data_IF_999612678748
#
_entry.id   IF_999612678748
#
_cell.length_a   1.000
_cell.length_b   1.000
_cell.length_c   1.000
_cell.angle_alpha   90.00
_cell.angle_beta   90.00
_cell.angle_gamma   90.00
#
_symmetry.space_group_name_H-M   'P 1'
#
loop_
_entity.id
_entity.type
_entity.pdbx_description
1 polymer ?
#
# COMPACT_ATOMS: atom_id res chain seq x y z
N UNK A 1 14.49 -8.90 30.88
CA UNK A 1 13.95 -9.63 32.11
C UNK A 1 12.56 -9.21 32.74
N UNK A 2 11.26 -9.21 32.16
CA UNK A 2 10.14 -8.58 32.66
C UNK A 2 9.03 -9.58 32.63
N UNK A 3 8.58 -9.74 34.40
CA UNK A 3 7.66 -10.92 35.08
C UNK A 3 6.52 -10.73 35.07
N UNK A 4 5.76 -11.01 34.07
CA UNK A 4 4.23 -10.78 34.52
C UNK A 4 3.72 -11.86 35.42
N UNK A 5 3.07 -11.14 36.96
CA UNK A 5 2.91 -11.92 37.90
C UNK A 5 1.07 -12.47 37.50
N UNK A 6 0.57 -13.38 37.66
CA UNK A 6 -0.54 -13.97 37.54
C UNK A 6 -1.07 -14.11 39.16
N UNK A 7 -2.19 -13.19 38.70
CA UNK A 7 -3.15 -13.21 40.09
C UNK A 7 -4.96 -13.26 39.47
N UNK A 8 -5.45 -14.74 39.56
CA UNK A 8 -7.01 -14.39 39.23
C UNK A 8 -7.82 -14.00 40.23
N UNK A 9 -8.93 -13.80 39.91
CA UNK A 9 -10.03 -13.52 40.32
C UNK A 9 -11.65 -13.96 39.50
N UNK A 10 -12.19 -14.91 40.11
CA UNK A 10 -12.76 -15.27 39.84
C UNK A 10 -14.33 -15.29 40.01
N UNK A 11 -15.62 -15.35 39.33
CA UNK A 11 -16.72 -15.52 39.16
C UNK A 11 -17.34 -14.25 39.47
N UNK A 12 -18.84 -14.08 39.13
CA UNK A 12 -19.86 -13.46 39.07
C UNK A 12 -20.88 -12.70 37.79
N UNK A 13 -21.64 -13.01 37.62
CA UNK A 13 -22.73 -12.30 36.76
C UNK A 13 -22.86 -11.85 35.39
N UNK A 14 -23.49 -12.45 34.53
CA UNK A 14 -24.27 -11.22 33.18
C UNK A 14 -24.66 -12.16 32.90
N UNK A 15 -26.20 -12.82 32.49
CA UNK A 15 -27.40 -11.67 31.57
C UNK A 15 -27.61 -12.78 30.34
N UNK A 16 -28.53 -13.29 30.13
CA UNK A 16 -29.44 -13.82 28.76
C UNK A 16 -29.16 -12.64 27.71
N UNK A 17 -28.03 -12.67 27.03
CA UNK A 17 -28.56 -12.02 25.35
C UNK A 17 -28.50 -13.18 24.57
N UNK A 18 -29.58 -13.34 23.98
CA UNK A 18 -30.45 -13.70 22.76
C UNK A 18 -29.78 -12.68 21.51
N UNK A 19 -29.18 -13.32 20.24
CA UNK A 19 -28.94 -12.82 19.20
C UNK A 19 -30.45 -12.78 18.56
N UNK A 20 -30.67 -11.80 17.52
CA UNK A 20 -32.04 -11.52 17.09
C UNK A 20 -31.34 -11.99 15.71
N UNK A 21 -32.53 -13.02 15.30
CA UNK A 21 -31.84 -13.51 13.62
C UNK A 21 -31.95 -12.45 12.69
N UNK A 22 -30.75 -12.31 11.69
CA UNK A 22 -30.86 -10.63 10.95
C UNK A 22 -31.77 -11.34 9.49
N UNK A 23 -33.32 -10.47 9.46
CA UNK A 23 -34.19 -10.53 8.35
C UNK A 23 -33.09 -10.16 7.42
N UNK A 24 -33.14 -10.79 6.72
CA UNK A 24 -32.67 -10.72 4.90
C UNK A 24 -33.38 -10.01 4.49
N UNK A 25 -32.83 -8.39 4.29
CA UNK A 25 -33.43 -7.21 3.44
C UNK A 25 -32.20 -7.14 2.33
N UNK A 26 -33.33 -8.05 1.37
CA UNK A 26 -32.68 -8.31 0.10
C UNK A 26 -32.73 -6.68 -0.56
N UNK A 27 -31.76 -5.73 -0.54
CA UNK A 27 -31.41 -5.00 -1.55
C UNK A 27 -30.58 -5.32 -2.41
N UNK A 28 -31.34 -5.29 -3.71
CA UNK A 28 -30.16 -5.78 -4.42
C UNK A 28 -29.45 -4.49 -5.22
N UNK A 29 -28.04 -5.15 -4.30
CA UNK A 29 -26.38 -3.86 -4.47
C UNK A 29 -26.37 -4.07 -6.37
N UNK A 30 -27.06 -3.12 -6.71
CA UNK A 30 -26.30 -2.74 -8.44
C UNK A 30 -24.84 -2.18 -8.10
N UNK A 31 -24.08 -3.11 -8.38
CA UNK A 31 -22.65 -3.72 -8.48
C UNK A 31 -22.58 -2.08 -9.64
N UNK A 32 -22.61 -0.81 -9.36
CA UNK A 32 -21.78 0.01 -9.85
C UNK A 32 -20.29 -0.23 -10.08
N UNK A 33 -19.70 -0.49 -10.90
CA UNK A 33 -18.04 -1.01 -11.25
C UNK A 33 -17.27 0.08 -10.78
N UNK A 34 -17.03 0.45 -10.00
CA UNK A 34 -16.22 1.34 -9.37
C UNK A 34 -15.08 1.44 -10.19
N UNK A 35 -14.43 2.02 -11.06
CA UNK A 35 -13.55 2.22 -11.80
C UNK A 35 -12.47 2.77 -11.33
N UNK A 36 -11.87 1.83 -10.14
CA UNK A 36 -10.54 2.29 -9.03
C UNK A 36 -9.38 2.21 -9.79
N UNK A 37 -9.18 3.49 -10.55
CA UNK A 37 -7.40 3.16 -10.86
C UNK A 37 -6.46 3.83 -9.69
N UNK A 38 -5.31 3.01 -9.71
CA UNK A 38 -4.56 3.44 -8.45
C UNK A 38 -3.91 4.52 -8.90
N UNK A 39 -3.23 5.39 -8.26
CA UNK A 39 -3.20 6.44 -7.92
C UNK A 39 -1.59 6.45 -8.10
N UNK A 40 -1.17 7.05 -9.74
CA UNK A 40 1.05 6.78 -9.86
C UNK A 40 1.39 7.64 -8.71
N UNK A 41 2.20 6.90 -8.27
CA UNK A 41 3.56 8.02 -7.29
C UNK A 41 3.83 8.66 -7.98
N UNK A 42 3.83 9.57 -6.99
CA UNK A 42 4.96 10.84 -7.68
C UNK A 42 6.02 10.64 -8.22
N UNK A 43 7.06 9.76 -7.91
CA UNK A 43 8.28 9.36 -8.38
C UNK A 43 8.27 8.48 -9.61
N UNK A 44 6.86 8.01 -9.82
CA UNK A 44 6.92 7.74 -11.20
C UNK A 44 6.26 8.34 -12.17
N UNK A 45 6.41 9.67 -12.18
CA UNK A 45 5.49 10.36 -13.14
C UNK A 45 6.50 10.92 -13.91
N UNK A 46 6.43 10.63 -14.90
CA UNK A 46 7.62 11.76 -15.95
C UNK A 46 7.19 13.08 -15.90
N UNK A 47 9.09 13.74 -15.84
CA UNK A 47 8.88 15.06 -15.62
C UNK A 47 8.91 15.58 -16.71
N UNK A 48 7.17 16.40 -16.17
CA UNK A 48 6.52 16.90 -17.62
C UNK A 48 6.48 18.19 -17.50
N UNK A 49 6.90 18.73 -16.72
CA UNK A 49 6.49 20.01 -15.72
C UNK A 49 7.83 21.00 -15.44
N UNK A 50 8.09 22.24 -15.72
CA UNK A 50 9.20 22.63 -14.99
C UNK A 50 8.51 24.36 -14.13
N UNK A 51 9.42 24.41 -13.75
CA UNK A 51 9.34 25.87 -12.17
C UNK A 51 10.88 26.32 -12.69
N UNK A 52 10.67 27.79 -12.14
CA UNK A 52 12.09 28.87 -12.15
C UNK A 52 12.61 27.94 -11.06
N UNK A 53 14.00 28.34 -10.36
CA UNK A 53 14.83 27.52 -8.97
C UNK A 53 14.19 28.63 -8.17
N UNK A 54 13.41 29.87 -8.55
CA UNK A 54 12.92 31.06 -7.69
C UNK A 54 11.66 30.69 -6.97
N UNK A 55 10.77 29.75 -7.99
CA UNK A 55 9.62 29.53 -7.47
C UNK A 55 9.58 28.67 -6.62
N UNK A 56 10.37 27.43 -7.17
CA UNK A 56 10.60 26.58 -5.94
C UNK A 56 11.25 26.39 -4.94
N UNK A 57 12.35 27.54 -4.39
CA UNK A 57 12.77 28.10 -3.50
C UNK A 57 11.44 29.06 -2.26
N UNK A 58 10.79 29.35 -3.10
CA UNK A 58 9.73 30.53 -2.62
C UNK A 58 8.24 29.23 -2.20
N UNK A 59 8.19 27.84 -2.93
CA UNK A 59 7.20 26.61 -2.71
C UNK A 59 7.67 26.21 -1.35
N UNK A 60 9.27 25.80 -1.37
CA UNK A 60 9.74 25.61 -0.09
C UNK A 60 10.22 26.14 0.82
N UNK A 61 10.27 27.27 1.14
CA UNK A 61 10.02 28.22 1.86
C UNK A 61 9.05 28.28 2.33
N UNK A 62 7.67 27.98 2.15
CA UNK A 62 6.66 28.08 2.38
C UNK A 62 6.23 27.04 3.29
N UNK A 63 6.13 25.69 2.11
CA UNK A 63 6.21 24.29 3.18
C UNK A 63 7.00 24.23 4.08
N UNK A 64 8.41 24.61 4.65
CA UNK A 64 9.09 24.96 5.31
C UNK A 64 8.91 25.30 6.30
N UNK A 65 7.68 26.53 6.49
CA UNK A 65 7.52 27.41 7.27
C UNK A 65 5.91 26.91 8.05
N UNK A 66 5.40 26.08 6.87
CA UNK A 66 4.10 25.40 7.44
C UNK A 66 4.20 24.67 8.41
N UNK A 67 5.27 23.49 7.77
CA UNK A 67 5.71 22.42 8.80
C UNK A 67 6.31 22.94 10.15
N UNK A 68 6.53 23.94 10.42
CA UNK A 68 7.04 24.26 11.54
C UNK A 68 6.60 24.85 12.44
N UNK A 69 5.23 25.83 12.24
CA UNK A 69 4.52 26.07 12.74
C UNK A 69 3.32 25.15 13.28
N UNK A 70 3.51 23.82 13.25
CA UNK A 70 3.30 22.79 13.88
C UNK A 70 3.29 22.82 15.48
N UNK A 71 4.72 22.85 15.40
CA UNK A 71 5.04 22.52 16.48
C UNK A 71 5.35 21.10 17.36
N UNK A 72 5.11 21.33 18.35
CA UNK A 72 4.47 19.97 19.06
C UNK A 72 3.16 19.65 19.33
N UNK A 73 2.21 20.68 18.80
CA UNK A 73 0.62 20.37 18.60
C UNK A 73 0.42 19.16 18.43
N UNK A 74 0.65 18.38 17.20
CA UNK A 74 0.07 17.22 16.73
C UNK A 74 1.30 16.20 17.61
N UNK A 75 2.77 15.92 18.57
CA UNK A 75 2.65 15.18 19.71
C UNK A 75 1.35 15.30 20.62
N UNK A 76 1.00 16.43 21.15
CA UNK A 76 0.62 16.58 22.20
C UNK A 76 -1.27 16.03 22.13
N UNK A 77 -1.00 15.96 20.79
CA UNK A 77 -2.71 15.56 20.28
C UNK A 77 -2.75 13.60 20.37
N UNK A 78 -1.94 12.99 19.65
CA UNK A 78 -2.28 12.17 18.85
C UNK A 78 -1.03 11.43 19.04
N UNK A 79 0.47 11.67 19.55
CA UNK A 79 1.41 11.37 18.86
C UNK A 79 2.04 11.28 17.32
N UNK A 80 1.40 12.17 17.26
CA UNK A 80 1.73 12.95 15.56
C UNK A 80 2.94 13.21 15.58
N UNK A 81 3.09 13.65 13.74
CA UNK A 81 4.88 13.96 13.75
C UNK A 81 5.43 15.19 14.21
N UNK A 82 6.04 15.92 14.78
CA UNK A 82 6.71 16.66 15.14
C UNK A 82 7.23 17.61 13.68
N UNK A 83 7.82 18.47 14.18
CA UNK A 83 8.26 19.56 12.79
C UNK A 83 9.72 19.17 12.24
N UNK A 84 10.26 17.97 12.80
CA UNK A 84 11.33 17.38 12.79
C UNK A 84 11.34 16.31 11.83
N UNK A 85 10.19 15.69 11.86
CA UNK A 85 9.54 14.60 11.14
C UNK A 85 9.14 15.13 9.58
N UNK A 86 8.12 16.25 10.12
CA UNK A 86 7.53 16.56 8.89
C UNK A 86 8.46 17.66 7.67
N UNK A 87 9.48 17.95 8.09
CA UNK A 87 10.37 18.14 7.12
C UNK A 87 11.41 17.57 6.52
N UNK A 88 11.89 16.19 7.23
CA UNK A 88 12.32 15.11 6.16
C UNK A 88 11.27 14.53 5.59
N UNK A 89 9.95 14.48 5.44
CA UNK A 89 9.16 13.85 5.11
C UNK A 89 8.55 15.22 3.78
N UNK A 90 9.18 16.61 3.83
CA UNK A 90 9.16 17.24 3.20
C UNK A 90 10.00 17.74 2.22
N UNK A 91 11.48 16.63 2.59
CA UNK A 91 12.67 16.48 1.72
C UNK A 91 12.64 15.36 0.95
N UNK A 92 11.77 14.03 1.36
CA UNK A 92 11.50 12.98 0.58
C UNK A 92 10.49 13.24 -0.72
N UNK A 93 9.10 14.26 -0.50
CA UNK A 93 8.47 15.02 -1.42
C UNK A 93 9.17 15.90 -2.21
N UNK A 94 10.18 16.72 -1.77
CA UNK A 94 11.21 17.62 -3.07
C UNK A 94 12.01 16.17 -4.03
N UNK A 95 12.70 15.46 -3.19
CA UNK A 95 13.35 14.36 -3.84
C UNK A 95 12.47 13.21 -5.34
N UNK A 96 11.32 13.02 -4.57
CA UNK A 96 10.20 12.62 -6.14
C UNK A 96 9.83 13.52 -6.94
N UNK A 97 9.56 14.92 -6.59
CA UNK A 97 9.21 15.89 -7.38
C UNK A 97 10.07 16.38 -8.62
N UNK A 98 11.37 16.63 -8.01
CA UNK A 98 12.59 16.83 -8.82
C UNK A 98 13.16 15.29 -10.00
N UNK A 99 13.60 15.81 -10.61
CA UNK A 99 14.27 15.18 -12.11
C UNK A 99 15.71 14.41 -11.18
N UNK A 100 15.97 13.24 -11.21
CA UNK A 100 17.27 12.61 -10.85
C UNK A 100 18.36 13.38 -11.24
N UNK A 101 18.76 13.42 -12.70
CA UNK A 101 19.47 14.72 -12.79
C UNK A 101 20.14 15.53 -12.32
N UNK A 102 19.55 16.48 -12.02
CA UNK A 102 20.10 17.88 -11.16
C UNK A 102 19.87 17.52 -10.13
N UNK A 103 19.00 16.48 -9.14
CA UNK A 103 18.53 16.59 -7.67
C UNK A 103 19.29 17.05 -6.66
N UNK A 104 20.60 16.23 -6.77
CA UNK A 104 21.45 16.88 -5.28
C UNK A 104 21.56 18.08 -5.90
N UNK A 105 22.39 18.94 -6.82
CA UNK A 105 22.48 20.36 -6.66
C UNK A 105 21.14 21.07 -6.31
N UNK A 106 20.54 21.01 -6.41
CA UNK A 106 19.09 21.52 -6.64
C UNK A 106 18.53 21.22 -4.90
N UNK A 107 18.75 20.38 -4.44
CA UNK A 107 18.27 20.91 -2.95
C UNK A 107 19.58 21.05 -2.31
N UNK A 108 20.66 20.89 -2.61
CA UNK A 108 21.56 21.63 -1.89
C UNK A 108 21.72 23.31 -1.58
N UNK A 109 20.84 23.29 -3.19
CA UNK A 109 21.08 25.02 -2.78
C UNK A 109 19.55 25.67 -2.62
N UNK A 110 18.37 24.68 -2.44
CA UNK A 110 17.62 24.85 -1.47
C UNK A 110 17.62 24.96 -0.17
N UNK A 111 18.31 24.16 0.30
CA UNK A 111 18.97 24.05 2.10
C UNK A 111 19.68 25.37 2.36
N UNK A 112 20.88 25.07 1.13
CA UNK A 112 21.73 26.34 1.98
C UNK A 112 21.07 28.18 1.40
N UNK A 113 19.97 28.18 0.61
CA UNK A 113 19.57 29.55 0.20
C UNK A 113 19.97 30.30 -0.49
N UNK A 114 21.08 29.61 -1.38
CA UNK A 114 22.02 29.76 -2.56
C UNK A 114 20.76 29.79 -3.51
N UNK A 115 20.40 31.52 -4.03
CA UNK A 115 19.59 31.78 -5.01
C UNK A 115 20.73 32.55 -6.27
N UNK A 116 21.62 32.21 -6.61
CA UNK A 116 22.76 31.75 -7.95
C UNK A 116 22.23 31.55 -8.91
N UNK A 117 21.43 31.70 -9.89
CA UNK A 117 21.00 31.79 -11.44
C UNK A 117 19.47 31.69 -11.03
N UNK A 118 18.43 32.32 -10.40
CA UNK A 118 17.11 31.89 -9.98
C UNK A 118 16.34 31.96 -10.86
N UNK A 119 16.81 31.96 -12.86
CA UNK A 119 16.23 32.21 -13.73
C UNK A 119 16.25 30.47 -14.11
N UNK A 120 16.61 29.37 -13.02
CA UNK A 120 17.04 28.16 -14.14
C UNK A 120 16.24 27.58 -13.62
N UNK A 121 15.63 26.80 -15.28
CA UNK A 121 14.46 26.04 -15.16
C UNK A 121 14.55 24.40 -14.73
N UNK A 122 13.68 24.16 -13.64
CA UNK A 122 13.88 23.04 -13.17
C UNK A 122 12.82 21.89 -13.07
N UNK A 123 13.22 20.70 -13.98
CA UNK A 123 12.32 19.55 -14.35
C UNK A 123 11.37 18.97 -13.11
N UNK A 124 10.50 18.89 -13.38
CA UNK A 124 9.27 18.43 -12.02
C UNK A 124 8.18 17.65 -12.85
N UNK A 125 7.86 16.16 -11.67
CA UNK A 125 7.23 15.64 -11.93
C UNK A 125 5.36 15.89 -11.76
N UNK A 126 5.28 17.24 -11.26
CA UNK A 126 3.94 17.54 -10.95
C UNK A 126 4.18 18.94 -10.94
N UNK A 127 3.57 19.86 -11.55
CA UNK A 127 3.16 21.10 -11.50
C UNK A 127 3.34 21.95 -9.71
N UNK A 128 3.66 22.98 -9.20
CA UNK A 128 4.14 23.97 -8.07
C UNK A 128 2.24 23.53 -7.21
N UNK A 129 1.51 23.78 -8.20
CA UNK A 129 0.05 24.42 -7.46
C UNK A 129 -0.74 22.71 -7.09
N UNK A 130 -0.27 21.76 -7.75
CA UNK A 130 -0.43 20.57 -7.09
C UNK A 130 0.23 19.87 -5.47
N UNK A 131 1.73 20.66 -5.74
CA UNK A 131 2.44 20.54 -4.45
C UNK A 131 2.01 21.37 -3.35
N UNK A 132 1.56 22.45 -3.66
CA UNK A 132 0.75 23.49 -2.08
C UNK A 132 -0.50 22.80 -2.01
N UNK A 133 -1.47 21.46 -2.93
CA UNK A 133 -2.38 20.96 -2.30
C UNK A 133 -1.92 19.82 -1.89
N UNK A 134 -0.99 18.86 -2.46
CA UNK A 134 -0.63 17.51 -1.53
C UNK A 134 0.37 18.16 -0.11
N UNK A 135 1.09 19.59 0.11
CA UNK A 135 1.35 19.79 1.13
C UNK A 135 0.43 19.97 2.35
N UNK A 136 -0.77 20.98 1.84
CA UNK A 136 -2.06 21.19 3.08
C UNK A 136 -2.53 20.16 3.11
N UNK A 137 -2.69 19.26 2.24
CA UNK A 137 -3.14 17.72 2.92
C UNK A 137 -2.37 17.10 3.85
N UNK A 138 -0.90 17.28 3.68
CA UNK A 138 -0.56 16.17 4.59
C UNK A 138 -0.27 17.04 6.41
N UNK A 139 -0.56 18.35 6.19
CA UNK A 139 -0.57 19.03 7.55
C UNK A 139 -1.82 19.59 7.87
N UNK A 140 -2.58 20.42 7.12
CA UNK A 140 -4.25 20.75 7.74
C UNK A 140 -4.83 19.54 7.72
N UNK A 141 -4.63 18.57 7.14
CA UNK A 141 -5.58 17.68 6.76
C UNK A 141 -5.35 16.31 7.72
N UNK A 142 -3.97 16.69 8.10
CA UNK A 142 -3.62 15.03 8.56
C UNK A 142 -3.11 14.03 7.99
N UNK A 143 -3.27 14.38 6.50
CA UNK A 143 -3.42 13.07 5.70
C UNK A 143 -1.97 12.25 5.77
N UNK A 144 -1.87 10.99 6.12
CA UNK A 144 -0.91 10.12 5.93
C UNK A 144 0.07 10.55 5.11
N UNK A 145 1.46 10.81 4.82
CA UNK A 145 2.47 11.12 4.09
C UNK A 145 2.48 10.22 2.72
N UNK A 146 2.48 8.72 3.24
CA UNK A 146 2.08 7.63 2.07
C UNK A 146 0.54 7.99 1.10
N UNK A 147 0.12 8.10 1.47
CA UNK A 147 -1.20 8.54 0.85
C UNK A 147 -1.37 9.84 -0.01
N UNK A 148 -0.64 10.73 0.54
CA UNK A 148 -0.15 12.23 -0.05
C UNK A 148 0.77 12.09 -1.38
N UNK A 149 2.12 11.04 -1.38
CA UNK A 149 3.02 10.80 -2.54
C UNK A 149 2.35 9.88 -3.29
N UNK A 150 1.48 9.02 -2.80
CA UNK A 150 0.90 7.96 -3.40
C UNK A 150 1.71 6.52 -3.51
N UNK A 151 2.93 6.28 -2.39
CA UNK A 151 3.48 5.37 -2.15
C UNK A 151 4.11 5.12 -0.63
N UNK A 152 4.58 3.66 -0.46
CA UNK A 152 4.83 3.06 0.72
C UNK A 152 6.31 2.76 0.22
N UNK A 153 7.56 2.51 1.17
CA UNK A 153 8.77 1.83 1.15
C UNK A 153 8.69 0.71 2.19
N UNK A 154 8.54 -0.65 1.24
CA UNK A 154 8.50 -1.80 2.97
C UNK A 154 9.40 -2.97 1.79
N UNK A 155 10.22 -3.59 2.65
CA UNK A 155 11.72 -4.20 2.34
C UNK A 155 12.29 -4.03 1.21
N UNK A 156 12.48 -3.94 0.38
CA UNK A 156 13.09 -3.84 -1.26
C UNK A 156 12.03 -3.58 -2.10
N UNK A 157 10.78 -3.13 -1.57
CA UNK A 157 9.66 -2.77 -2.51
C UNK A 157 9.41 -1.35 -2.16
N UNK A 158 8.77 -0.39 -3.43
CA UNK A 158 8.27 1.10 -3.05
C UNK A 158 7.06 0.68 -3.83
N UNK A 159 5.67 0.21 -2.80
CA UNK A 159 4.26 -0.06 -3.35
C UNK A 159 3.95 1.26 -3.62
N UNK A 160 2.80 1.40 -4.69
CA UNK A 160 1.95 2.19 -4.57
C UNK A 160 0.56 1.99 -3.27
N UNK A 161 0.04 3.17 -2.96
CA UNK A 161 -0.80 3.29 -1.82
C UNK A 161 -1.72 4.02 -1.81
N UNK A 162 -3.30 4.29 -0.95
CA UNK A 162 -4.11 5.29 -1.59
C UNK A 162 -4.89 4.64 -0.01
N UNK A 163 -5.51 6.15 -0.35
CA UNK A 163 -7.16 5.63 0.78
C UNK A 163 -8.03 4.66 0.04
N UNK A 164 -7.96 3.76 1.49
CA UNK A 164 -8.99 2.23 1.63
C UNK A 164 -7.71 1.52 1.48
N UNK A 165 -6.60 1.49 1.70
CA UNK A 165 -5.49 0.37 0.93
C UNK A 165 -4.53 0.75 2.65
N UNK A 166 -4.42 -0.13 3.42
CA UNK A 166 -3.57 -0.33 4.71
C UNK A 166 -2.12 0.17 4.26
N UNK A 167 -1.43 0.90 4.75
CA UNK A 167 -0.04 1.10 4.58
C UNK A 167 0.75 0.20 4.83
N UNK A 168 1.39 -0.54 4.02
CA UNK A 168 2.75 -2.09 4.59
C UNK A 168 3.44 -1.41 6.20
N UNK A 169 3.42 -2.08 6.93
CA UNK A 169 3.80 -1.60 8.49
C UNK A 169 5.45 -2.32 8.39
N UNK A 170 6.63 -1.65 8.70
CA UNK A 170 8.41 -2.17 9.16
C UNK A 170 7.78 -4.02 9.87
N UNK A 171 7.12 -3.63 10.64
CA UNK A 171 6.72 -5.06 11.46
C UNK A 171 6.14 -6.34 10.83
N UNK A 172 5.51 -6.16 9.94
CA UNK A 172 4.81 -6.93 8.94
C UNK A 172 5.94 -7.58 8.03
N UNK A 173 7.07 -7.03 7.88
CA UNK A 173 8.27 -7.61 6.83
C UNK A 173 8.86 -8.84 7.04
N UNK A 174 8.95 -9.58 8.67
CA UNK A 174 9.17 -10.46 9.20
C UNK A 174 8.23 -11.81 8.99
N UNK A 175 7.49 -11.53 8.14
CA UNK A 175 6.46 -12.86 7.60
C UNK A 175 7.07 -13.55 6.82
N UNK A 176 7.79 -12.80 5.77
CA UNK A 176 8.80 -13.01 4.71
C UNK A 176 9.63 -14.16 5.00
N UNK A 177 10.56 -13.38 5.81
CA UNK A 177 11.68 -14.36 6.73
C UNK A 177 10.92 -15.59 7.33
N UNK A 178 9.80 -15.54 8.16
CA UNK A 178 8.79 -16.67 8.17
C UNK A 178 8.96 -17.39 6.86
N UNK A 179 8.37 -17.09 6.20
CA UNK A 179 7.85 -17.61 4.53
C UNK A 179 9.12 -18.18 4.16
N UNK A 180 10.27 -17.76 4.20
CA UNK A 180 11.36 -18.38 3.59
C UNK A 180 12.54 -19.66 4.70
N UNK A 181 12.30 -19.22 5.84
CA UNK A 181 12.45 -19.86 6.81
C UNK A 181 11.11 -21.78 6.67
N UNK A 182 10.22 -21.39 6.62
CA UNK A 182 9.51 -22.59 6.19
C UNK A 182 9.86 -23.65 4.77
N UNK A 183 10.18 -22.57 3.55
CA UNK A 183 10.00 -22.99 2.34
C UNK A 183 11.16 -23.82 2.01
N UNK A 184 12.51 -22.98 2.68
CA UNK A 184 14.10 -23.54 2.34
C UNK A 184 14.29 -24.40 3.39
N UNK A 185 14.10 -24.43 4.38
CA UNK A 185 14.54 -24.98 4.96
C UNK A 185 14.22 -26.18 5.91
N UNK A 186 12.69 -26.28 6.08
CA UNK A 186 11.68 -27.00 6.65
C UNK A 186 11.17 -28.34 5.67
N UNK A 187 10.50 -27.44 4.56
CA UNK A 187 9.61 -28.51 3.99
C UNK A 187 9.99 -27.99 2.25
N UNK A 188 11.18 -28.02 1.77
CA UNK A 188 11.16 -27.33 0.29
C UNK A 188 9.72 -27.59 -0.86
N UNK A 189 9.21 -28.59 -0.88
CA UNK A 189 7.88 -28.78 -1.51
C UNK A 189 6.76 -27.35 -1.49
N UNK A 190 7.01 -26.98 -0.32
CA UNK A 190 6.14 -25.88 0.07
C UNK A 190 6.85 -24.77 -1.03
N UNK A 191 7.84 -24.69 -1.16
CA UNK A 191 8.38 -23.79 -2.00
C UNK A 191 8.01 -23.88 -3.61
N UNK A 192 7.53 -24.86 -4.17
CA UNK A 192 6.30 -24.65 -4.73
C UNK A 192 5.12 -25.07 -4.94
N UNK A 193 4.59 -24.80 -3.70
CA UNK A 193 3.03 -24.77 -3.36
C UNK A 193 2.62 -23.82 -3.62
N UNK A 194 1.01 -23.59 -3.28
CA UNK A 194 0.17 -22.85 -3.07
C UNK A 194 0.06 -22.19 -1.71
N UNK A 195 0.12 -20.52 -2.00
CA UNK A 195 0.49 -19.62 -0.40
C UNK A 195 -0.66 -18.88 -1.18
N UNK A 196 -1.37 -18.76 0.66
CA UNK A 196 -2.85 -17.77 0.52
C UNK A 196 -2.03 -16.34 1.17
N UNK A 197 -2.61 -15.06 0.77
CA UNK A 197 -2.23 -13.96 1.23
C UNK A 197 -3.77 -13.31 1.48
N UNK A 198 -4.38 -13.11 3.18
CA UNK A 198 -5.71 -12.99 2.86
C UNK A 198 -5.88 -11.25 3.74
N UNK A 199 -6.32 -10.65 3.07
CA UNK A 199 -6.82 -9.17 3.49
C UNK A 199 -5.33 -8.56 2.50
N UNK A 200 -5.01 -8.75 1.37
CA UNK A 200 -3.41 -8.38 0.94
C UNK A 200 -3.00 -7.07 0.73
N UNK A 201 -4.17 -6.03 0.71
CA UNK A 201 -4.00 -4.78 1.09
C UNK A 201 -3.66 -4.35 -0.36
N UNK A 202 -2.16 -3.77 -0.37
CA UNK A 202 -1.27 -3.20 -1.57
C UNK A 202 -0.58 -4.03 -2.12
N UNK A 203 -0.58 -5.65 -1.85
CA UNK A 203 -0.10 -6.95 -2.10
C UNK A 203 1.23 -6.85 -1.59
N UNK A 204 1.63 -6.29 -0.65
CA UNK A 204 3.19 -6.29 -0.13
C UNK A 204 3.89 -7.74 0.10
N UNK A 205 3.11 -8.63 1.22
CA UNK A 205 3.24 -9.54 1.75
C UNK A 205 3.22 -10.57 0.48
N UNK A 206 2.21 -10.68 -0.02
CA UNK A 206 1.88 -11.43 -1.61
C UNK A 206 3.03 -11.24 -2.71
N UNK A 207 3.86 -10.05 -2.84
CA UNK A 207 4.65 -9.60 -3.94
C UNK A 207 6.02 -10.14 -3.33
N UNK A 208 6.05 -10.07 -2.33
CA UNK A 208 7.85 -10.60 -1.34
C UNK A 208 7.59 -12.08 -1.14
N UNK A 209 6.64 -12.44 -1.13
CA UNK A 209 6.51 -14.42 -0.75
C UNK A 209 6.78 -14.53 -2.45
N UNK A 210 5.76 -14.23 -3.50
CA UNK A 210 6.25 -14.59 -4.76
C UNK A 210 7.34 -14.26 -5.08
N UNK A 211 8.13 -13.05 -4.77
CA UNK A 211 9.78 -12.75 -5.25
C UNK A 211 11.24 -13.93 -4.72
N UNK A 212 10.62 -14.21 -3.26
CA UNK A 212 11.43 -14.99 -2.35
C UNK A 212 11.10 -16.34 -2.92
N UNK A 213 9.82 -16.65 -3.30
CA UNK A 213 9.61 -18.64 -3.78
C UNK A 213 10.26 -18.60 -4.92
N UNK A 214 10.27 -17.33 -5.81
CA UNK A 214 10.76 -17.59 -7.38
C UNK A 214 12.41 -17.74 -7.50
N UNK A 215 12.98 -17.17 -6.16
CA UNK A 215 14.62 -17.23 -6.07
C UNK A 215 15.26 -18.64 -6.22
N UNK A 216 14.23 -19.66 -5.74
CA UNK A 216 14.45 -20.36 -5.35
C UNK A 216 13.58 -22.07 -6.24
N UNK A 217 13.45 -21.50 -7.26
CA UNK A 217 12.62 -22.14 -7.72
C UNK A 217 13.75 -23.05 -8.38
N UNK A 218 13.59 -24.49 -8.84
CA UNK A 218 14.76 -25.66 -9.78
C UNK A 218 13.65 -25.82 -10.93
N UNK A 219 13.85 -25.32 -12.49
CA UNK A 219 13.30 -25.74 -13.02
C UNK A 219 11.81 -24.59 -13.51
N UNK A 220 11.02 -25.54 -13.88
CA UNK A 220 9.54 -24.34 -14.24
C UNK A 220 8.37 -24.62 -13.06
N UNK A 221 8.81 -25.06 -11.89
CA UNK A 221 8.11 -24.68 -11.17
C UNK A 221 8.15 -23.77 -9.72
N UNK A 222 7.57 -23.11 -9.75
CA UNK A 222 7.66 -21.52 -9.23
C UNK A 222 6.28 -21.93 -8.18
N UNK A 223 6.47 -21.34 -6.64
CA UNK A 223 5.42 -21.17 -5.86
C UNK A 223 4.49 -19.86 -6.05
N UNK A 224 3.21 -20.23 -5.90
CA UNK A 224 2.17 -19.49 -6.59
C UNK A 224 1.31 -18.94 -5.11
N UNK A 225 1.05 -17.75 -5.60
CA UNK A 225 0.93 -16.88 -4.19
C UNK A 225 -0.85 -16.63 -4.73
N UNK A 226 -1.80 -16.25 -4.07
CA UNK A 226 -3.28 -16.14 -4.23
C UNK A 226 -2.98 -15.22 -3.02
N UNK A 227 -3.36 -14.08 -4.04
CA UNK A 227 -3.83 -13.00 -2.92
C UNK A 227 -5.38 -12.15 -2.82
N UNK A 228 -5.83 -12.09 -1.87
CA UNK A 228 -7.32 -11.84 -2.07
C UNK A 228 -7.63 -10.57 -0.67
N UNK A 229 -8.83 -10.15 -0.99
CA UNK A 229 -8.77 -8.84 -0.20
C UNK A 229 -10.78 -8.79 -0.76
N UNK A 230 -11.51 -8.11 0.85
CA UNK A 230 -12.52 -7.65 0.65
C UNK A 230 -12.90 -6.08 -0.37
N UNK A 231 -11.89 -5.65 0.01
CA UNK A 231 -12.27 -4.24 -0.69
C UNK A 231 -11.74 -4.05 -2.22
N UNK A 232 -12.26 -3.58 -2.93
CA UNK A 232 -11.82 -3.47 -4.89
C UNK A 232 -10.99 -3.07 -4.64
N UNK A 233 -10.70 -1.40 -3.69
CA UNK A 233 -9.91 -0.88 -3.84
C UNK A 233 -8.18 -1.21 -4.07
N UNK A 234 -8.53 -2.66 -2.60
CA UNK A 234 -6.99 -2.90 -2.33
C UNK A 234 -6.82 -3.72 -3.67
N UNK A 235 -7.67 -4.77 -3.96
CA UNK A 235 -7.35 -5.50 -5.21
C UNK A 235 -7.10 -4.59 -6.39
N UNK A 236 -7.17 -3.40 -7.07
CA UNK A 236 -6.92 -2.80 -8.10
C UNK A 236 -5.64 -2.65 -7.66
N UNK A 237 -4.91 -1.91 -6.66
CA UNK A 237 -3.68 -0.85 -6.27
C UNK A 237 -2.85 -2.78 -5.23
N UNK A 238 -3.21 -3.95 -5.46
CA UNK A 238 -2.37 -4.71 -5.41
C UNK A 238 -1.97 -5.37 -6.60
N UNK A 239 -2.98 -5.27 -7.58
CA UNK A 239 -2.80 -5.70 -8.92
C UNK A 239 -1.82 -4.46 -10.14
N UNK A 240 -2.20 -3.44 -9.89
CA UNK A 240 -0.89 -2.54 -10.25
C UNK A 240 0.29 -2.95 -9.78
N UNK A 241 0.85 -3.26 -8.49
CA UNK A 241 1.74 -3.25 -7.54
C UNK A 241 2.25 -4.43 -8.09
N UNK A 242 1.89 -5.75 -8.44
CA UNK A 242 2.18 -6.90 -8.80
C UNK A 242 2.70 -6.96 -10.08
N UNK A 243 2.14 -6.36 -11.31
CA UNK A 243 2.41 -6.13 -12.88
C UNK A 243 3.68 -5.40 -13.11
N UNK A 244 3.96 -4.34 -11.73
CA UNK A 244 4.64 -3.16 -11.70
C UNK A 244 6.32 -4.28 -11.40
N UNK A 245 6.03 -4.93 -10.79
CA UNK A 245 7.27 -5.93 -10.21
C UNK A 245 7.31 -7.20 -11.28
N UNK A 246 6.63 -7.48 -12.28
CA UNK A 246 6.82 -8.07 -13.57
C UNK A 246 5.93 -9.50 -12.78
N UNK A 247 5.23 -9.58 -12.06
CA UNK A 247 4.79 -11.02 -11.68
C UNK A 247 3.37 -10.77 -12.56
N UNK A 248 2.82 -12.20 -12.81
CA UNK A 248 2.27 -12.38 -13.10
C UNK A 248 0.15 -12.40 -11.99
N UNK A 249 -1.02 -11.77 -12.40
CA UNK A 249 -1.89 -12.21 -11.66
C UNK A 249 -2.63 -13.53 -12.24
N UNK A 250 -3.55 -14.33 -11.38
CA UNK A 250 -3.80 -15.36 -11.97
C UNK A 250 -4.99 -14.97 -13.14
N UNK A 251 -4.66 -15.78 -14.73
CA UNK A 251 -5.18 -16.02 -15.38
C UNK A 251 -6.87 -16.57 -15.32
N UNK A 252 -7.61 -16.08 -15.99
CA UNK A 252 -8.73 -16.80 -16.22
C UNK A 252 -8.75 -18.47 -15.94
N UNK A 253 -8.20 -19.26 -16.61
CA UNK A 253 -7.50 -20.53 -16.29
C UNK A 253 -8.15 -20.83 -14.74
N UNK A 254 -6.57 -20.24 -14.34
CA UNK A 254 -6.85 -20.17 -12.65
C UNK A 254 -8.04 -19.72 -11.58
N UNK A 255 -8.63 -19.04 -12.18
CA UNK A 255 -9.22 -18.64 -11.62
C UNK A 255 -11.38 -19.54 -11.66
N UNK A 256 -10.89 -20.30 -12.68
CA UNK A 256 -12.21 -21.00 -13.38
C UNK A 256 -11.65 -22.48 -12.24
N UNK A 257 -10.46 -22.52 -12.79
CA UNK A 257 -9.90 -23.98 -11.49
C UNK A 257 -10.24 -23.81 -10.04
N UNK A 258 -9.92 -22.82 -10.02
CA UNK A 258 -10.13 -22.56 -8.63
C UNK A 258 -11.78 -22.59 -7.90
N UNK A 259 -12.35 -21.69 -8.52
CA UNK A 259 -14.13 -21.75 -8.17
C UNK A 259 -14.55 -23.42 -8.49
N UNK A 260 -13.76 -23.70 -9.31
CA UNK A 260 -14.49 -25.22 -9.92
C UNK A 260 -14.40 -26.28 -8.35
N UNK A 261 -12.97 -26.13 -8.17
CA UNK A 261 -12.12 -26.63 -7.20
C UNK A 261 -12.96 -26.51 -5.75
N UNK A 262 -13.47 -25.36 -5.25
CA UNK A 262 -14.27 -24.34 -4.20
C UNK A 262 -16.01 -25.27 -4.20
N UNK A 263 -16.64 -24.93 -5.40
CA UNK A 263 -17.73 -25.59 -5.62
C UNK A 263 -17.68 -27.51 -5.09
N UNK A 264 -16.53 -27.94 -6.08
CA UNK A 264 -16.76 -29.30 -6.11
C UNK A 264 -15.97 -29.71 -4.85
N UNK A 265 -14.94 -29.25 -3.99
CA UNK A 265 -13.95 -29.99 -2.69
C UNK A 265 -14.49 -29.77 -1.92
N UNK A 266 -15.43 -28.80 -1.44
CA UNK A 266 -15.90 -27.83 -0.78
C UNK A 266 -17.87 -27.74 -0.45
N UNK A 267 -18.59 -28.60 -0.75
CA UNK A 267 -19.82 -28.14 -1.45
C UNK A 267 -20.37 -27.52 -0.15
N UNK A 268 -21.13 -26.28 -0.61
CA UNK A 268 -22.08 -25.74 0.40
C UNK A 268 -21.56 -24.77 1.43
N UNK A 269 -19.88 -24.78 1.72
CA UNK A 269 -18.93 -24.64 2.47
C UNK A 269 -19.36 -22.18 1.96
N UNK A 270 -18.86 -22.62 0.80
CA UNK A 270 -18.80 -20.62 -0.06
C UNK A 270 -20.26 -20.41 -0.35
N UNK A 271 -20.64 -19.57 -0.70
CA UNK A 271 -21.99 -18.68 -1.34
C UNK A 271 -21.73 -17.60 -1.83
N UNK A 272 -22.14 -17.43 -3.11
CA UNK A 272 -22.04 -16.10 -4.31
C UNK A 272 -20.53 -16.28 -4.76
N UNK A 273 -20.11 -17.55 -5.09
CA UNK A 273 -18.80 -17.75 -5.91
C UNK A 273 -18.58 -17.36 -7.08
N UNK A 274 -17.87 -16.27 -7.39
CA UNK A 274 -17.97 -15.22 -9.01
C UNK A 274 -16.45 -15.29 -9.04
N UNK A 275 -16.23 -14.93 -10.53
CA UNK A 275 -15.17 -14.92 -11.51
C UNK A 275 -15.16 -13.24 -11.76
N UNK A 276 -14.38 -12.32 -11.17
CA UNK A 276 -13.99 -11.05 -11.42
C UNK A 276 -13.44 -10.36 -12.24
N UNK A 277 -13.46 -9.57 -13.42
CA UNK A 277 -12.47 -9.03 -13.80
C UNK A 277 -11.23 -8.19 -13.40
N UNK A 278 -10.32 -7.62 -14.03
CA UNK A 278 -9.56 -6.95 -13.38
C UNK A 278 -9.77 -5.88 -14.24
N UNK A 279 -8.99 -5.02 -14.30
CA UNK A 279 -8.83 -3.52 -14.98
C UNK A 279 -8.87 -3.52 -16.44
N UNK A 280 -8.10 -4.30 -16.50
CA UNK A 280 -8.14 -4.80 -18.33
C UNK A 280 -9.69 -5.48 -19.05
N UNK A 281 -10.01 -6.00 -18.10
CA UNK A 281 -11.38 -6.68 -18.46
C UNK A 281 -11.23 -8.27 -18.35
N UNK A 282 -10.20 -8.85 -17.68
CA UNK A 282 -9.10 -10.03 -17.78
C UNK A 282 -9.85 -10.39 -16.48
N UNK A 283 -10.68 -11.87 -16.34
CA UNK A 283 -11.20 -12.32 -15.48
C UNK A 283 -10.35 -13.30 -14.94
N UNK A 284 -9.68 -12.68 -13.74
CA UNK A 284 -8.54 -12.88 -12.60
C UNK A 284 -8.63 -13.18 -11.16
N UNK A 285 -10.36 -12.86 -10.83
CA UNK A 285 -10.63 -12.80 -9.40
C UNK A 285 -11.45 -13.38 -9.18
N UNK A 286 -11.23 -14.02 -8.10
CA UNK A 286 -12.25 -15.11 -7.43
C UNK A 286 -12.64 -14.28 -6.07
N UNK A 287 -14.35 -14.21 -6.10
CA UNK A 287 -14.82 -13.42 -4.96
C UNK A 287 -16.19 -14.84 -4.73
N UNK A 288 -15.99 -14.30 -3.15
CA UNK A 288 -17.39 -14.99 -2.74
C UNK A 288 -17.28 -15.27 -1.22
N UNK A 289 -17.90 -15.64 -0.18
CA UNK A 289 -17.88 -15.52 1.44
C UNK A 289 -18.50 -17.03 1.99
N UNK A 290 -17.77 -17.31 3.30
CA UNK A 290 -18.13 -18.62 3.92
C UNK A 290 -19.55 -18.38 4.50
N UNK A 291 -20.24 -19.39 4.14
CA UNK A 291 -21.71 -19.41 5.31
C UNK A 291 -21.28 -19.96 6.88
#
# INVERSE_FOLDING_TARGET
MWKLRSSGLSCGVCANFQIPSPRCFMNSITTSSIDVKPKVPLYLRPPSFSASLSELTKWHKWAKNLASSVGSSFINLDNGPDSTLLRRELNWLLQDLIELQHRSVILSRLESGNNENPDVSVALRAPLEEMYCVWRQRIEKRRPFQYVVGCEHWRDLVLSVQEGVLIPRPETEVIIDLVEGVALNNAPELAQGFWADLGTGSGAIAIATARALATHAHGDACGRVIATDLSPVAVAVATSNVQRYGLQTNGEKQCKFLVEYIENEKPGSFRDMNIVSDFAGIQRFVMGFRR
#
